data_IF_794914267264
#
_entry.id   IF_794914267264
#
_cell.length_a   1.000
_cell.length_b   1.000
_cell.length_c   1.000
_cell.angle_alpha   90.00
_cell.angle_beta   90.00
_cell.angle_gamma   90.00
#
_symmetry.space_group_name_H-M   'P 1'
#
loop_
_entity.id
_entity.type
_entity.pdbx_description
1 polymer ?
#
# COMPACT_ATOMS: atom_id res chain seq x y z
N UNK A 1 17.30 6.42 -19.10
CA UNK A 1 16.11 6.66 -18.67
C UNK A 1 15.25 7.54 -19.63
N UNK A 2 13.78 7.71 -19.65
CA UNK A 2 13.41 8.98 -20.73
C UNK A 2 13.76 10.08 -19.31
N UNK A 3 13.48 11.10 -19.80
CA UNK A 3 13.53 12.27 -18.93
C UNK A 3 12.59 12.45 -18.05
N UNK A 4 11.00 11.76 -18.78
CA UNK A 4 9.96 12.19 -17.91
C UNK A 4 9.70 11.03 -16.51
N UNK A 5 10.68 10.28 -16.63
CA UNK A 5 10.36 9.29 -15.42
C UNK A 5 11.23 9.86 -14.48
N UNK A 6 12.08 10.54 -14.31
CA UNK A 6 13.21 11.23 -13.44
C UNK A 6 12.15 11.36 -11.80
N UNK A 7 11.22 12.26 -12.01
CA UNK A 7 10.26 12.92 -11.06
C UNK A 7 9.16 12.00 -10.45
N UNK A 8 8.58 10.81 -11.22
CA UNK A 8 8.21 9.92 -10.43
C UNK A 8 9.18 8.61 -9.99
N UNK A 9 9.95 9.04 -10.90
CA UNK A 9 11.42 7.74 -9.96
C UNK A 9 11.59 8.09 -8.27
N UNK A 10 12.34 9.80 -8.37
CA UNK A 10 12.66 10.08 -7.07
C UNK A 10 11.44 10.40 -6.06
N UNK A 11 10.39 10.42 -6.57
CA UNK A 11 9.35 10.13 -5.67
C UNK A 11 9.02 8.74 -5.24
N UNK A 12 8.95 7.85 -5.65
CA UNK A 12 8.73 6.64 -5.63
C UNK A 12 9.70 6.09 -4.89
N UNK A 13 11.33 6.57 -5.11
CA UNK A 13 12.33 6.16 -4.26
C UNK A 13 11.98 6.38 -2.55
N UNK A 14 11.85 7.84 -2.55
CA UNK A 14 11.78 8.38 -0.85
C UNK A 14 10.50 7.76 -0.56
N UNK A 15 9.45 7.09 -1.02
CA UNK A 15 8.54 6.45 -0.42
C UNK A 15 8.78 5.24 0.57
N UNK A 16 8.46 4.85 1.42
CA UNK A 16 8.64 3.58 2.45
C UNK A 16 7.31 2.72 1.82
N UNK A 17 8.10 1.46 1.41
CA UNK A 17 7.08 0.65 0.73
C UNK A 17 7.33 -0.42 1.83
N UNK A 18 6.18 -1.45 1.51
CA UNK A 18 5.79 -2.58 2.34
C UNK A 18 5.25 -3.72 1.59
N UNK A 19 5.64 -4.69 1.86
CA UNK A 19 5.49 -5.79 0.79
C UNK A 19 4.61 -7.09 1.74
N UNK A 20 3.66 -6.98 1.79
CA UNK A 20 3.00 -8.28 2.54
C UNK A 20 2.87 -8.97 1.44
N UNK A 21 3.65 -10.57 2.33
CA UNK A 21 3.75 -12.01 2.08
C UNK A 21 3.93 -12.62 2.80
N UNK A 22 3.08 -14.32 2.56
CA UNK A 22 3.15 -15.13 3.92
C UNK A 22 4.49 -16.11 2.99
N UNK A 23 4.83 -15.80 2.12
CA UNK A 23 5.89 -16.80 1.60
C UNK A 23 7.36 -16.31 0.98
N UNK A 24 7.83 -15.49 0.88
CA UNK A 24 8.69 -14.39 0.97
C UNK A 24 9.68 -14.74 2.42
N UNK A 25 10.50 -14.79 1.97
CA UNK A 25 11.43 -14.57 3.16
C UNK A 25 12.30 -13.21 3.43
N UNK A 26 12.04 -12.95 2.77
CA UNK A 26 13.49 -11.44 2.41
C UNK A 26 12.55 -10.51 0.99
N UNK A 27 12.55 -8.95 1.76
CA UNK A 27 12.22 -8.28 0.03
C UNK A 27 13.57 -7.23 -0.01
N UNK A 28 13.87 -6.87 -1.30
CA UNK A 28 14.60 -5.71 -1.86
C UNK A 28 14.20 -4.83 -1.86
N UNK A 29 15.13 -3.45 -2.27
CA UNK A 29 14.46 -1.96 -2.33
C UNK A 29 14.86 -1.83 -0.70
N UNK A 30 13.91 -0.18 -1.14
CA UNK A 30 13.29 0.95 0.14
C UNK A 30 12.23 0.09 0.96
N UNK A 31 12.23 -1.39 0.96
CA UNK A 31 10.81 -1.90 1.23
C UNK A 31 11.30 -2.78 3.00
N UNK A 32 9.79 -2.92 3.76
CA UNK A 32 9.85 -3.42 4.64
C UNK A 32 8.64 -4.93 4.49
N UNK A 33 9.01 -6.12 5.06
CA UNK A 33 8.06 -7.60 4.61
C UNK A 33 7.35 -7.26 5.55
N UNK A 34 6.09 -7.10 5.94
CA UNK A 34 5.23 -7.24 6.68
C UNK A 34 4.48 -8.98 6.88
N UNK A 35 4.85 -9.20 8.05
CA UNK A 35 4.52 -10.81 7.88
C UNK A 35 3.12 -10.51 8.76
N UNK A 36 2.00 -10.91 8.19
CA UNK A 36 0.60 -10.95 8.65
C UNK A 36 -0.34 -11.35 7.95
N UNK A 37 -1.63 -12.12 8.28
CA UNK A 37 -2.64 -12.14 7.69
C UNK A 37 -3.50 -10.48 7.47
N UNK A 38 -4.13 -9.78 6.76
CA UNK A 38 -4.84 -8.88 6.52
C UNK A 38 -5.98 -8.84 8.18
N UNK A 39 -5.71 -8.87 9.25
CA UNK A 39 -6.97 -8.65 10.24
C UNK A 39 -7.88 -7.54 10.06
N UNK A 40 -8.21 -8.11 9.26
CA UNK A 40 -10.21 -8.14 9.51
C UNK A 40 -10.83 -7.68 8.06
N UNK A 41 -11.74 -8.25 7.51
CA UNK A 41 -12.90 -8.06 6.81
C UNK A 41 -13.41 -7.68 7.63
N UNK A 42 -13.45 -6.03 7.49
CA UNK A 42 -14.40 -5.12 8.36
C UNK A 42 -16.05 -5.95 8.45
N UNK A 43 -16.07 -6.13 9.65
CA UNK A 43 -17.29 -7.16 10.25
C UNK A 43 -17.73 -5.91 11.45
N UNK A 44 -18.34 -4.52 11.00
CA UNK A 44 -18.49 -3.75 11.57
C UNK A 44 -20.13 -4.23 11.39
N UNK A 45 -21.02 -4.64 12.33
CA UNK A 45 -22.15 -3.90 12.74
C UNK A 45 -22.29 -2.68 12.78
N UNK A 46 -21.86 -1.61 11.88
CA UNK A 46 -21.72 -0.08 12.43
C UNK A 46 -23.22 0.07 11.81
N UNK A 47 -24.36 0.95 12.28
CA UNK A 47 -25.01 0.86 11.82
C UNK A 47 -24.51 2.54 10.54
N UNK A 48 -25.37 2.85 9.41
CA UNK A 48 -26.08 3.57 8.62
C UNK A 48 -25.72 4.82 9.16
N UNK A 49 -24.00 5.12 8.52
CA UNK A 49 -23.75 6.58 8.31
C UNK A 49 -22.33 5.99 7.81
N UNK A 50 -21.80 5.94 6.52
CA UNK A 50 -20.84 6.01 5.83
C UNK A 50 -21.56 6.31 4.48
N UNK A 51 -21.64 7.18 3.85
CA UNK A 51 -22.27 7.60 2.87
C UNK A 51 -21.08 8.67 2.37
N UNK A 52 -20.40 8.85 1.57
CA UNK A 52 -19.96 9.58 -0.04
C UNK A 52 -18.02 10.07 0.98
N UNK A 53 -17.86 10.23 -0.36
CA UNK A 53 -16.46 10.39 -0.21
C UNK A 53 -15.22 8.95 -0.75
N UNK A 54 -15.56 8.51 -1.23
CA UNK A 54 -14.52 7.24 -2.03
C UNK A 54 -14.75 7.21 -3.38
N UNK A 55 -14.17 7.63 -4.42
CA UNK A 55 -14.03 7.30 -6.13
C UNK A 55 -14.67 7.96 -7.21
N UNK A 56 -14.17 9.35 -6.90
CA UNK A 56 -13.99 10.23 -8.57
C UNK A 56 -12.35 10.63 -8.03
N UNK A 57 -11.65 10.05 -8.41
CA UNK A 57 -10.28 11.11 -9.38
C UNK A 57 -10.07 9.98 -10.04
#
# INVERSE_FOLDING_TARGET
>A
MPDWMDPFARTIDAAKKYVVSTTLERVDWNAELVHGELERPFSSSIGSQVRDYWWEA
#
